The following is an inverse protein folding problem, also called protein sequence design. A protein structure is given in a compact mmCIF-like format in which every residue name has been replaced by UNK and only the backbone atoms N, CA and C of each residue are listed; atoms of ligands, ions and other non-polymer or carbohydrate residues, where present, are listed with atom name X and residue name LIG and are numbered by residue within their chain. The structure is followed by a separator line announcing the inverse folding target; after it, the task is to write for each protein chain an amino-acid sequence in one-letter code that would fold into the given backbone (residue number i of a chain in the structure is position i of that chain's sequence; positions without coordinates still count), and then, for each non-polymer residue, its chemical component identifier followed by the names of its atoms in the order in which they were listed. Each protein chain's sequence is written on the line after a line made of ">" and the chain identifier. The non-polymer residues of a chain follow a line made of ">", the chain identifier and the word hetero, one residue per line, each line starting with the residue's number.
data_IF_970120387183
#
_entry.id   IF_970120387183
#
_cell.length_a   1.000
_cell.length_b   1.000
_cell.length_c   1.000
_cell.angle_alpha   90.00
_cell.angle_beta   90.00
_cell.angle_gamma   90.00
#
_symmetry.space_group_name_H-M   'P 1'
#
loop_
_entity.id
_entity.type
_entity.pdbx_description
1 polymer ?
#
# COMPACT_ATOMS: atom_id res chain seq x y z
N UNK A 1 3.85 -2.49 -35.48
CA UNK A 1 2.72 -2.36 -34.25
C UNK A 1 2.06 -3.88 -34.33
N UNK A 2 2.89 -4.21 -32.55
CA UNK A 2 2.27 -5.38 -32.01
C UNK A 2 1.07 -5.24 -31.40
N UNK A 3 -0.05 -6.13 -31.85
CA UNK A 3 -1.19 -6.45 -31.14
C UNK A 3 -1.34 -7.10 -29.84
N UNK A 4 -1.38 -6.23 -28.78
CA UNK A 4 -1.70 -7.06 -27.78
C UNK A 4 -2.96 -7.37 -27.89
N UNK A 5 -2.72 -8.91 -27.46
CA UNK A 5 -4.29 -9.88 -27.13
C UNK A 5 -4.18 -9.95 -25.65
N UNK A 6 -5.44 -9.86 -25.39
CA UNK A 6 -5.34 -9.95 -23.68
C UNK A 6 -5.37 -11.68 -23.53
N UNK A 7 -4.06 -11.71 -23.29
CA UNK A 7 -3.96 -13.60 -22.58
C UNK A 7 -4.96 -13.32 -21.70
N UNK A 8 -5.84 -15.01 -22.08
CA UNK A 8 -6.46 -15.23 -20.79
C UNK A 8 -6.18 -16.09 -19.50
N UNK A 9 -4.44 -15.59 -18.94
CA UNK A 9 -4.29 -16.14 -17.88
C UNK A 9 -4.15 -15.61 -16.71
N UNK A 10 -5.33 -13.58 -16.79
CA UNK A 10 -4.89 -13.48 -15.20
C UNK A 10 -6.37 -13.42 -14.79
N UNK A 11 -6.97 -14.49 -15.46
CA UNK A 11 -8.21 -14.63 -14.64
C UNK A 11 -7.66 -15.97 -13.24
N UNK A 12 -6.40 -16.78 -13.57
CA UNK A 12 -5.84 -17.94 -12.85
C UNK A 12 -5.59 -17.41 -11.69
N UNK A 13 -5.19 -16.24 -11.07
CA UNK A 13 -4.75 -15.55 -9.61
C UNK A 13 -5.96 -15.61 -8.76
N UNK A 14 -7.45 -15.56 -9.17
CA UNK A 14 -8.00 -15.84 -8.38
C UNK A 14 -9.01 -16.85 -7.84
N UNK A 15 -8.53 -17.94 -7.88
CA UNK A 15 -9.04 -19.48 -7.94
C UNK A 15 -8.26 -20.32 -6.98
N UNK A 16 -8.25 -19.86 -5.44
CA UNK A 16 -8.76 -21.23 -4.55
C UNK A 16 -8.82 -20.72 -2.92
N UNK A 17 -9.43 -21.10 -2.48
CA UNK A 17 -10.00 -21.17 -0.59
C UNK A 17 -10.06 -20.09 -0.06
N UNK A 18 -11.95 -19.78 0.12
CA UNK A 18 -12.20 -19.07 0.82
C UNK A 18 -12.06 -19.45 2.54
N UNK A 19 -12.71 -18.36 3.39
CA UNK A 19 -13.53 -18.73 4.31
C UNK A 19 -14.18 -17.15 4.09
N UNK A 20 -15.33 -17.77 4.46
CA UNK A 20 -17.13 -16.95 4.10
C UNK A 20 -16.81 -15.77 4.63
N UNK A 21 -16.43 -14.31 4.02
CA UNK A 21 -17.57 -12.89 4.35
C UNK A 21 -18.19 -13.25 2.92
N UNK A 22 -19.54 -13.16 3.59
CA UNK A 22 -20.81 -13.20 2.71
C UNK A 22 -20.73 -11.74 1.86
N UNK A 23 -20.18 -12.17 0.10
CA UNK A 23 -20.59 -10.74 -0.01
C UNK A 23 -22.21 -10.47 -0.58
N UNK A 24 -22.26 -9.56 0.61
CA UNK A 24 -24.10 -8.92 0.25
C UNK A 24 -23.91 -8.01 -1.40
N UNK A 25 -24.47 -8.26 -1.80
CA UNK A 25 -24.83 -7.07 -3.00
C UNK A 25 -25.52 -5.95 -2.08
N UNK A 26 -24.80 -5.00 -2.17
CA UNK A 26 -25.25 -3.82 -1.28
C UNK A 26 -24.29 -3.49 -0.05
N UNK A 27 -23.36 -3.88 0.08
CA UNK A 27 -22.43 -3.86 0.98
C UNK A 27 -21.59 -2.55 1.06
N UNK A 28 -21.50 -1.69 1.56
CA UNK A 28 -20.72 -0.57 1.29
C UNK A 28 -19.85 -1.27 1.39
N UNK A 29 -18.38 -0.54 0.68
CA UNK A 29 -16.91 -0.43 0.62
C UNK A 29 -15.80 -0.08 1.96
N UNK A 30 -16.94 -0.21 3.11
CA UNK A 30 -16.25 0.44 4.22
C UNK A 30 -14.95 0.15 4.80
N UNK A 31 -14.07 0.71 5.42
CA UNK A 31 -12.46 0.40 5.95
C UNK A 31 -11.56 1.16 5.69
N UNK A 32 -10.37 0.39 5.54
CA UNK A 32 -9.29 0.82 5.35
C UNK A 32 -8.50 0.08 4.07
N UNK A 33 -8.18 0.46 3.06
CA UNK A 33 -7.76 0.19 1.45
C UNK A 33 -6.32 0.40 1.33
N UNK A 34 -5.88 -0.32 1.33
CA UNK A 34 -3.71 -0.11 1.00
C UNK A 34 -3.75 -0.14 -0.43
N UNK A 35 -3.44 0.84 -1.08
CA UNK A 35 -2.94 0.33 -2.61
C UNK A 35 -1.89 -0.36 -2.91
N UNK A 36 -1.28 -1.08 -4.02
CA UNK A 36 -1.06 -2.12 -3.90
C UNK A 36 -0.02 -2.24 -5.72
N UNK A 37 -0.54 -1.44 -6.25
CA UNK A 37 0.12 -1.01 -7.64
C UNK A 37 -0.69 -0.24 -8.94
N UNK A 38 -0.06 0.22 -9.52
CA UNK A 38 -1.03 0.54 -10.98
C UNK A 38 -0.38 -0.02 -12.04
N UNK A 39 -1.13 0.01 -12.87
CA UNK A 39 -1.08 -0.74 -14.73
C UNK A 39 0.02 -0.05 -15.73
N UNK A 40 0.88 0.82 -15.30
CA UNK A 40 1.92 1.35 -15.93
C UNK A 40 2.94 0.58 -15.38
N UNK A 41 2.93 -0.26 -14.85
CA UNK A 41 4.29 -0.57 -14.39
C UNK A 41 5.23 0.04 -13.90
N UNK A 42 4.22 0.91 -13.10
CA UNK A 42 5.00 1.86 -12.02
C UNK A 42 4.31 1.65 -11.11
N UNK A 43 5.12 0.39 -9.74
CA UNK A 43 4.98 0.30 -8.45
C UNK A 43 5.60 1.80 -7.97
N UNK A 44 4.74 2.26 -7.49
CA UNK A 44 4.48 3.44 -6.66
C UNK A 44 5.78 3.12 -5.58
N UNK A 45 6.59 4.33 -5.57
CA UNK A 45 7.96 4.24 -4.34
C UNK A 45 6.56 4.78 -3.24
N UNK A 46 5.72 4.61 -2.74
CA UNK A 46 4.65 5.13 -2.01
C UNK A 46 3.52 4.46 -1.28
N UNK A 47 3.11 4.06 -0.46
CA UNK A 47 1.77 3.51 0.00
C UNK A 47 0.54 4.62 0.20
N UNK A 48 -0.40 3.97 -0.54
CA UNK A 48 -1.41 5.22 -1.16
C UNK A 48 -2.78 4.04 0.01
N UNK A 49 -3.39 5.58 0.88
CA UNK A 49 -4.35 4.33 2.02
C UNK A 49 -5.86 5.07 1.45
N UNK A 50 -6.69 4.43 1.28
CA UNK A 50 -7.97 5.30 1.54
C UNK A 50 -8.62 4.49 2.62
N UNK A 51 -9.52 5.46 3.52
CA UNK A 51 -10.24 4.95 4.90
C UNK A 51 -11.79 5.82 4.31
N UNK A 52 -12.63 4.76 4.20
CA UNK A 52 -13.71 5.08 3.71
C UNK A 52 -14.98 5.15 5.20
N UNK A 53 -15.74 5.79 5.84
CA UNK A 53 -16.41 5.52 6.90
C UNK A 53 -17.63 6.52 6.64
N UNK A 54 -18.51 5.11 6.78
CA UNK A 54 -19.67 5.75 6.58
C UNK A 54 -20.14 7.01 4.86
N UNK A 55 -20.75 7.78 5.10
CA UNK A 55 -21.06 9.12 3.78
C UNK A 55 -19.68 9.61 3.75
N UNK A 56 -18.31 9.53 4.28
CA UNK A 56 -17.28 10.03 3.79
C UNK A 56 -15.83 9.23 3.58
N UNK A 57 -14.99 9.94 2.52
CA UNK A 57 -13.86 9.15 2.04
C UNK A 57 -12.28 10.38 2.53
N UNK A 58 -11.09 9.44 3.07
CA UNK A 58 -10.15 10.16 3.15
C UNK A 58 -8.84 9.49 2.63
N UNK A 59 -7.84 10.11 1.84
CA UNK A 59 -6.51 9.07 1.32
C UNK A 59 -5.48 10.02 1.62
N UNK A 60 -4.69 8.98 1.99
CA UNK A 60 -3.47 9.85 2.17
C UNK A 60 -2.34 9.17 1.70
N UNK A 61 -1.21 9.29 2.21
CA UNK A 61 -0.04 8.92 0.99
C UNK A 61 1.34 8.59 2.41
N UNK A 62 2.10 7.18 2.30
CA UNK A 62 3.33 7.05 3.19
C UNK A 62 4.25 7.29 2.00
N UNK A 63 5.60 8.08 1.87
CA UNK A 63 6.17 7.79 1.09
C UNK A 63 7.78 8.14 1.51
N UNK A 64 8.81 8.42 1.21
CA UNK A 64 9.74 8.66 1.06
C UNK A 64 10.17 10.08 1.53
N UNK A 65 10.40 10.74 2.26
CA UNK A 65 11.00 11.83 2.74
C UNK A 65 11.87 12.88 1.40
N UNK A 66 11.21 13.80 0.64
CA UNK A 66 11.68 14.31 -0.61
C UNK A 66 13.46 15.22 0.39
N UNK A 67 13.98 15.33 -0.63
CA UNK A 67 15.44 15.55 0.21
C UNK A 67 15.58 17.37 0.95
N UNK A 68 14.86 17.48 0.75
CA UNK A 68 14.86 18.63 1.29
C UNK A 68 13.75 18.82 3.04
N UNK A 69 13.11 17.65 3.37
CA UNK A 69 12.67 17.37 4.06
C UNK A 69 13.19 17.44 5.71
N UNK A 70 14.83 16.43 5.53
CA UNK A 70 15.82 16.52 6.74
C UNK A 70 16.41 17.86 6.85
N UNK A 71 16.42 19.28 6.11
CA UNK A 71 16.31 20.13 6.62
C UNK A 71 15.08 21.66 6.97
N UNK A 72 14.23 20.97 6.51
CA UNK A 72 12.66 21.67 7.06
C UNK A 72 11.55 20.30 7.68
N UNK A 73 11.75 19.85 8.89
CA UNK A 73 11.27 18.54 8.81
C UNK A 73 9.44 19.44 9.15
N UNK A 74 9.19 20.26 9.07
CA UNK A 74 7.86 20.95 9.38
C UNK A 74 6.90 21.35 7.98
N UNK A 75 7.78 21.15 6.90
CA UNK A 75 7.60 21.91 5.81
C UNK A 75 6.36 21.02 4.80
N UNK A 76 5.38 21.63 4.74
CA UNK A 76 4.36 20.53 3.56
C UNK A 76 4.55 19.91 2.90
N UNK A 77 4.09 18.57 3.08
CA UNK A 77 4.64 17.35 2.23
C UNK A 77 6.04 16.85 2.86
N UNK A 78 6.87 17.10 4.26
CA UNK A 78 7.73 16.52 5.24
C UNK A 78 6.97 15.39 6.36
N UNK A 79 5.62 16.17 7.00
CA UNK A 79 4.80 15.41 8.11
C UNK A 79 3.90 14.28 6.86
N UNK A 80 4.62 12.96 7.27
CA UNK A 80 3.71 11.86 7.26
C UNK A 80 2.26 10.99 8.23
N UNK A 81 1.48 10.80 7.91
CA UNK A 81 1.29 10.52 6.44
C UNK A 81 0.70 12.00 5.86
N UNK A 82 0.92 11.54 4.22
CA UNK A 82 0.43 13.19 3.57
C UNK A 82 -0.90 12.57 3.22
N UNK A 83 -1.83 13.85 3.36
CA UNK A 83 -3.32 13.91 2.93
C UNK A 83 -3.28 14.32 1.74
N UNK A 84 -3.99 13.57 1.18
CA UNK A 84 -4.15 13.49 -0.46
C UNK A 84 -5.84 13.84 -1.22
N UNK A 85 -6.68 13.57 -0.06
CA UNK A 85 -8.09 13.65 -0.57
C UNK A 85 -8.86 13.42 0.69
N UNK A 86 -10.13 14.62 0.97
CA UNK A 86 -10.92 14.03 2.11
C UNK A 86 -12.08 14.55 1.28
N UNK A 87 -13.36 14.17 1.77
CA UNK A 87 -14.20 14.49 1.35
C UNK A 87 -15.86 13.89 1.70
N UNK A 88 -16.49 14.44 1.23
CA UNK A 88 -18.16 13.55 0.91
C UNK A 88 -18.04 12.12 -0.19
N UNK A 89 -18.38 10.54 0.73
CA UNK A 89 -17.62 9.52 -0.20
C UNK A 89 -19.33 8.95 -0.83
N UNK A 90 -18.87 9.39 -2.08
CA UNK A 90 -19.69 9.14 -3.10
C UNK A 90 -20.23 7.56 -4.18
N UNK A 91 -20.40 6.67 -3.44
CA UNK A 91 -19.79 5.19 -4.35
C UNK A 91 -21.37 4.68 -3.74
N UNK A 92 -21.65 3.77 -5.38
CA UNK A 92 -22.12 2.43 -5.15
C UNK A 92 -21.50 1.36 -5.62
N UNK A 93 -22.01 0.23 -6.07
CA UNK A 93 -21.42 -1.06 -6.59
C UNK A 93 -20.68 -0.73 -7.75
N UNK A 94 -20.89 0.18 -7.90
CA UNK A 94 -20.10 0.03 -9.46
C UNK A 94 -19.12 1.34 -9.65
N UNK A 95 -19.15 2.07 -8.45
CA UNK A 95 -18.25 3.07 -8.87
C UNK A 95 -17.82 4.59 -7.38
N UNK A 96 -16.81 4.84 -7.56
CA UNK A 96 -16.47 5.47 -6.58
C UNK A 96 -15.74 6.71 -7.07
N UNK A 97 -16.28 8.36 -5.55
CA UNK A 97 -15.49 8.98 -5.78
C UNK A 97 -15.72 9.95 -4.37
N UNK A 98 -14.45 10.79 -4.28
CA UNK A 98 -14.63 11.90 -2.97
C UNK A 98 -14.84 13.14 -3.63
N UNK A 99 -15.80 13.53 -3.28
CA UNK A 99 -16.40 15.07 -3.65
C UNK A 99 -15.48 15.93 -2.42
N UNK A 100 -14.95 16.57 -2.85
CA UNK A 100 -13.82 17.80 -1.70
C UNK A 100 -14.43 18.33 -1.07
N UNK A 101 -14.01 18.04 0.68
CA UNK A 101 -14.66 19.58 1.61
C UNK A 101 -13.87 21.09 0.75
N UNK A 102 -14.91 21.94 0.67
CA UNK A 102 -13.89 23.16 -0.37
C UNK A 102 -12.27 23.58 0.55
N UNK A 103 -12.38 23.32 2.13
CA UNK A 103 -11.21 23.57 2.81
C UNK A 103 -9.98 22.61 3.01
N UNK A 104 -9.85 21.47 1.97
CA UNK A 104 -8.89 20.31 1.86
C UNK A 104 -8.62 20.52 0.31
N UNK A 105 -8.37 21.79 -0.49
CA UNK A 105 -7.53 21.24 -1.78
C UNK A 105 -6.27 20.73 -1.18
N UNK A 106 -6.11 19.56 -2.39
CA UNK A 106 -4.96 19.00 -2.41
C UNK A 106 -3.46 19.64 -1.90
N UNK A 107 -2.71 19.00 -1.10
CA UNK A 107 -1.78 20.09 -0.82
C UNK A 107 -0.72 20.28 -1.52
N UNK A 108 -1.08 19.63 -2.62
CA UNK A 108 -0.63 20.17 -4.01
C UNK A 108 -1.30 21.24 -4.99
N UNK A 109 -1.87 21.65 -4.38
CA UNK A 109 -2.59 23.02 -4.81
C UNK A 109 -1.49 24.23 -5.68
N UNK A 110 -1.29 24.34 -6.76
CA UNK A 110 -0.57 25.29 -7.16
C UNK A 110 0.71 24.35 -7.59
N UNK A 111 1.43 23.24 -7.93
CA UNK A 111 2.44 22.65 -8.48
C UNK A 111 2.32 22.38 -10.10
N UNK A 112 3.88 23.02 -10.56
CA UNK A 112 2.78 22.57 -12.36
C UNK A 112 2.88 21.52 -12.76
N UNK A 113 2.54 20.62 -12.08
CA UNK A 113 2.51 18.84 -12.48
C UNK A 113 1.68 18.16 -11.05
N UNK A 114 0.50 17.90 -10.81
CA UNK A 114 0.01 17.68 -9.57
C UNK A 114 0.44 16.26 -9.80
N UNK A 115 0.87 15.75 -8.28
CA UNK A 115 1.79 14.34 -8.64
C UNK A 115 0.39 13.34 -9.13
N UNK A 116 0.88 12.12 -9.70
CA UNK A 116 -0.28 11.43 -10.89
C UNK A 116 -0.48 10.33 -9.66
N UNK A 117 -0.41 10.49 -8.62
CA UNK A 117 0.19 9.59 -7.70
C UNK A 117 -1.01 9.09 -6.50
N UNK A 118 -1.47 10.49 -6.01
CA UNK A 118 -2.86 9.93 -5.70
C UNK A 118 -4.21 10.23 -5.89
N UNK A 119 -4.50 9.05 -7.25
CA UNK A 119 -5.19 8.61 -7.95
C UNK A 119 -6.29 9.31 -7.44
N UNK A 120 -7.14 8.59 -6.69
CA UNK A 120 -8.47 9.02 -5.71
C UNK A 120 -8.62 10.67 -6.27
N UNK A 121 -7.92 11.25 -6.17
CA UNK A 121 -7.33 13.08 -5.94
C UNK A 121 -7.95 13.43 -7.02
N UNK A 122 -7.68 13.00 -8.47
CA UNK A 122 -7.74 13.73 -9.63
C UNK A 122 -8.82 13.89 -9.87
N UNK A 123 -9.50 15.13 -10.32
CA UNK A 123 -10.77 15.71 -10.84
C UNK A 123 -11.08 14.87 -12.28
N UNK A 124 -12.41 14.32 -12.40
CA UNK A 124 -12.69 13.43 -13.35
C UNK A 124 -14.14 12.66 -12.77
N UNK A 125 -14.53 11.96 -13.55
CA UNK A 125 -15.66 10.82 -13.98
C UNK A 125 -15.62 10.06 -12.60
N UNK A 126 -16.48 9.32 -11.73
CA UNK A 126 -16.29 8.29 -11.02
C UNK A 126 -15.75 7.52 -11.21
N UNK A 127 -14.95 6.55 -10.24
CA UNK A 127 -13.71 5.58 -10.74
C UNK A 127 -14.98 4.04 -10.57
N UNK A 128 -14.13 3.04 -11.84
CA UNK A 128 -15.52 2.01 -12.13
C UNK A 128 -14.79 1.05 -10.77
N UNK A 129 -15.68 -0.06 -10.57
CA UNK A 129 -15.24 -0.75 -9.29
C UNK A 129 -15.30 -2.10 -9.54
N UNK A 130 -14.61 -3.32 -9.36
CA UNK A 130 -14.36 -4.45 -9.04
C UNK A 130 -14.21 -4.75 -7.89
N UNK A 131 -15.04 -5.23 -6.83
CA UNK A 131 -14.90 -5.75 -5.90
C UNK A 131 -15.16 -7.35 -5.74
N UNK A 132 -13.94 -8.24 -4.73
CA UNK A 132 -13.86 -9.91 -4.92
C UNK A 132 -13.35 -9.64 -3.62
N UNK A 133 -13.91 -9.64 -2.42
CA UNK A 133 -13.51 -10.47 -1.28
C UNK A 133 -13.11 -9.24 0.04
N UNK A 134 -11.83 -9.16 0.04
CA UNK A 134 -10.87 -7.79 0.48
C UNK A 134 -9.96 -7.47 -0.49
N UNK A 135 -10.59 -7.50 -1.63
CA UNK A 135 -9.73 -6.94 -3.03
C UNK A 135 -10.70 -5.95 -3.80
N UNK A 136 -10.20 -5.00 -4.11
CA UNK A 136 -10.58 -3.77 -4.75
C UNK A 136 -9.47 -3.49 -5.91
N UNK A 137 -10.97 -3.74 -6.94
CA UNK A 137 -9.75 -3.17 -8.52
C UNK A 137 -10.73 -1.75 -9.05
N UNK A 138 -10.24 -0.32 -9.12
CA UNK A 138 -10.81 0.71 -9.77
C UNK A 138 -10.28 0.81 -10.92
N UNK A 139 -10.96 1.60 -11.71
CA UNK A 139 -10.39 2.13 -13.25
C UNK A 139 -11.11 2.74 -13.66
N UNK A 140 -10.32 3.99 -14.73
CA UNK A 140 -11.06 5.08 -14.60
C UNK A 140 -9.82 5.42 -16.16
N UNK A 141 -10.61 6.24 -17.42
CA UNK A 141 -10.08 6.53 -18.25
C UNK A 141 -9.48 8.20 -17.68
N UNK A 142 -8.32 8.78 -17.96
CA UNK A 142 -7.52 10.14 -17.00
C UNK A 142 -6.79 10.77 -18.59
N UNK A 143 -7.19 11.86 -18.83
CA UNK A 143 -6.55 12.48 -19.58
C UNK A 143 -5.32 13.53 -19.14
N UNK A 144 -3.80 13.19 -19.13
CA UNK A 144 -2.73 13.73 -18.67
C UNK A 144 -1.93 14.51 -20.26
N UNK A 145 -1.70 15.34 -20.18
CA UNK A 145 -0.74 16.13 -21.26
C UNK A 145 -1.50 15.89 -22.29
N UNK A 146 -3.16 16.00 -22.76
CA UNK A 146 -3.79 15.78 -23.38
C UNK A 146 -3.69 14.18 -23.95
N UNK A 147 -3.14 13.67 -23.38
CA UNK A 147 -2.91 12.05 -23.74
C UNK A 147 -4.09 11.22 -22.76
N UNK A 148 -5.16 10.41 -23.34
CA UNK A 148 -5.76 9.58 -22.65
C UNK A 148 -4.77 8.36 -22.20
N UNK A 149 -5.33 8.07 -20.96
CA UNK A 149 -4.35 6.88 -20.04
C UNK A 149 -5.58 6.02 -19.66
N UNK A 150 -5.73 5.20 -19.68
CA UNK A 150 -6.39 3.70 -19.36
C UNK A 150 -5.88 3.92 -17.43
N UNK A 151 -6.36 4.06 -16.57
CA UNK A 151 -5.79 3.70 -14.96
C UNK A 151 -6.17 2.49 -14.44
N UNK A 152 -5.40 1.98 -14.16
CA UNK A 152 -5.94 0.56 -13.33
C UNK A 152 -5.36 0.81 -11.79
N UNK A 153 -6.19 1.01 -10.40
CA UNK A 153 -5.29 0.33 -9.46
C UNK A 153 -6.21 -0.56 -8.74
N UNK A 154 -4.96 -1.44 -7.99
CA UNK A 154 -5.23 -2.63 -6.89
C UNK A 154 -5.03 -1.99 -5.70
N UNK A 155 -6.37 -2.61 -4.78
CA UNK A 155 -6.52 -2.07 -3.12
C UNK A 155 -6.67 -3.86 -2.50
N UNK A 156 -6.06 -3.58 -1.22
CA UNK A 156 -6.14 -4.39 -0.23
C UNK A 156 -6.66 -4.10 1.14
N UNK A 157 -7.91 -4.64 1.20
CA UNK A 157 -8.22 -4.23 2.91
C UNK A 157 -7.95 -4.71 3.97
N UNK A 158 -7.38 -3.85 4.45
CA UNK A 158 -6.35 -3.59 5.59
C UNK A 158 -6.49 -3.30 7.47
N UNK A 159 -6.07 -3.55 8.05
CA UNK A 159 -6.36 -2.94 9.53
C UNK A 159 -5.69 -1.56 9.40
N UNK A 160 -6.42 -0.63 9.89
CA UNK A 160 -5.90 0.54 9.86
C UNK A 160 -4.34 1.48 10.42
N UNK A 161 -4.05 0.55 11.83
CA UNK A 161 -2.54 0.50 11.90
C UNK A 161 -1.81 -0.27 10.69
N UNK A 162 -2.01 -0.90 9.74
CA UNK A 162 -0.80 -1.46 9.24
C UNK A 162 -0.02 -0.57 7.95
N UNK A 163 -0.30 0.15 7.30
CA UNK A 163 0.06 0.95 6.56
C UNK A 163 1.07 1.93 6.73
N UNK A 164 1.31 2.07 7.95
CA UNK A 164 2.66 3.29 9.01
C UNK A 164 3.02 2.03 9.71
N UNK A 165 2.83 0.94 9.79
CA UNK A 165 3.46 -0.13 10.39
C UNK A 165 4.53 -0.69 9.14
N UNK A 166 4.35 -1.35 8.29
CA UNK A 166 4.82 -1.46 7.00
C UNK A 166 5.68 -0.18 6.80
N UNK A 167 5.09 0.75 6.11
CA UNK A 167 6.04 2.47 5.65
C UNK A 167 7.29 1.81 6.66
N UNK A 168 6.48 2.08 7.90
CA UNK A 168 8.31 2.46 9.23
C UNK A 168 9.23 0.88 8.91
N UNK A 169 8.60 -0.05 8.73
CA UNK A 169 9.57 -1.38 8.60
C UNK A 169 10.22 -1.33 7.01
N UNK A 170 9.68 -0.47 6.21
CA UNK A 170 10.17 -0.82 5.18
C UNK A 170 11.41 0.07 5.05
N UNK A 171 11.67 1.48 5.79
CA UNK A 171 12.67 2.71 5.70
C UNK A 171 13.10 2.06 7.22
N UNK A 172 12.83 1.81 7.95
CA UNK A 172 13.91 1.30 9.27
C UNK A 172 14.86 0.45 8.71
N UNK A 173 14.94 -0.77 7.86
CA UNK A 173 15.78 -2.24 6.82
C UNK A 173 16.03 -1.58 5.94
N UNK A 174 16.11 -0.42 5.22
CA UNK A 174 16.41 0.17 3.73
C UNK A 174 15.73 -0.73 2.45
N UNK A 175 14.41 -1.19 2.97
CA UNK A 175 13.68 -1.86 2.02
C UNK A 175 13.15 -1.08 0.68
N UNK A 176 13.09 -1.42 -0.27
CA UNK A 176 12.30 -0.67 -1.53
C UNK A 176 10.94 -1.13 -1.96
N UNK A 177 10.15 0.59 -1.49
CA UNK A 177 9.05 0.30 -0.83
C UNK A 177 8.07 -0.32 -2.52
N UNK A 178 8.44 0.13 -3.29
CA UNK A 178 8.20 0.03 -4.68
C UNK A 178 7.96 -2.43 -5.01
N UNK A 179 9.46 -2.56 -5.03
CA UNK A 179 9.51 -4.03 -4.77
C UNK A 179 8.80 -5.10 -3.49
N UNK A 180 8.51 -4.04 -2.64
CA UNK A 180 7.78 -4.66 -1.51
C UNK A 180 6.13 -5.13 -1.77
N UNK A 181 5.88 -3.95 -2.54
CA UNK A 181 4.35 -4.31 -2.94
C UNK A 181 4.09 -5.83 -4.05
N UNK A 182 5.10 -6.43 -4.44
CA UNK A 182 4.70 -7.62 -5.11
C UNK A 182 4.67 -9.13 -3.76
N UNK A 183 5.34 -8.61 -2.86
CA UNK A 183 5.48 -9.89 -1.94
C UNK A 183 4.31 -9.30 -1.16
N UNK A 184 3.76 -8.46 -0.62
CA UNK A 184 2.57 -7.83 -0.31
C UNK A 184 1.15 -7.95 -0.65
N UNK A 185 1.06 -8.09 -1.77
CA UNK A 185 0.23 -9.30 -2.47
C UNK A 185 0.05 -10.26 -2.47
N UNK A 186 1.25 -10.89 -2.65
CA UNK A 186 1.48 -12.38 -2.65
C UNK A 186 0.56 -12.86 -1.20
N UNK A 187 1.70 -12.11 -0.16
CA UNK A 187 0.94 -12.64 1.10
C UNK A 187 -0.71 -12.59 1.68
N UNK A 188 -1.07 -11.19 1.20
CA UNK A 188 -2.64 -11.10 1.19
C UNK A 188 -3.28 -12.01 0.23
N UNK A 189 -3.21 -13.20 -0.23
CA UNK A 189 -3.66 -13.95 -0.72
C UNK A 189 -3.59 -15.32 -0.17
N UNK A 190 -2.86 -15.27 0.78
CA UNK A 190 -3.00 -15.76 2.06
C UNK A 190 -3.55 -15.70 3.75
N UNK A 191 -4.56 -16.02 4.22
CA UNK A 191 -5.34 -15.27 5.31
C UNK A 191 -4.39 -15.45 6.34
N UNK A 192 -3.40 -16.65 6.75
CA UNK A 192 -2.78 -16.84 7.87
C UNK A 192 -1.26 -16.10 7.52
N UNK A 193 -0.47 -16.13 6.69
CA UNK A 193 0.70 -15.64 5.94
C UNK A 193 0.16 -14.25 6.32
N UNK A 194 -0.94 -13.78 5.99
CA UNK A 194 -1.16 -11.64 6.02
C UNK A 194 -1.76 -11.85 7.32
N UNK A 195 -2.23 -12.63 8.43
CA UNK A 195 -2.72 -12.30 9.68
C UNK A 195 -1.44 -12.19 10.73
N UNK A 196 -0.39 -13.35 10.48
CA UNK A 196 1.22 -12.95 11.23
C UNK A 196 1.97 -11.75 10.79
N UNK A 197 2.05 -11.31 8.98
CA UNK A 197 2.53 -10.56 8.99
C UNK A 197 2.28 -8.86 9.55
N UNK A 198 0.89 -8.92 9.28
CA UNK A 198 0.25 -7.82 9.83
C UNK A 198 0.12 -7.61 11.31
N UNK A 199 0.03 -8.61 12.00
CA UNK A 199 0.47 -8.84 13.55
C UNK A 199 1.53 -8.50 14.17
N UNK A 200 2.53 -8.90 13.44
CA UNK A 200 3.92 -8.66 13.80
C UNK A 200 4.08 -7.11 13.67
N UNK A 201 3.69 -6.52 12.54
CA UNK A 201 4.02 -5.20 11.76
C UNK A 201 3.29 -4.57 13.17
N UNK A 202 2.41 -4.52 12.74
CA UNK A 202 1.69 -3.65 14.33
C UNK A 202 2.12 -3.53 15.65
N UNK A 203 2.69 -5.16 15.66
CA UNK A 203 3.14 -4.91 17.50
C UNK A 203 3.99 -4.29 17.68
N UNK A 204 5.30 -4.15 16.26
CA UNK A 204 6.32 -3.90 16.24
C UNK A 204 6.11 -1.85 16.36
N UNK A 205 4.94 -1.76 15.61
CA UNK A 205 5.04 -0.25 15.44
C UNK A 205 5.39 0.93 16.43
N UNK A 206 5.37 0.93 17.52
CA UNK A 206 5.67 1.98 18.14
C UNK A 206 7.55 1.67 18.39
N UNK A 207 8.13 0.10 18.13
CA UNK A 207 9.89 0.59 18.16
C UNK A 207 10.22 1.18 16.74
N UNK A 208 9.52 0.85 15.35
CA UNK A 208 9.73 1.27 14.03
C UNK A 208 9.33 2.68 13.72
N UNK A 209 8.69 3.17 14.19
CA UNK A 209 7.99 4.78 14.45
C UNK A 209 9.48 5.55 15.11
N UNK A 210 9.78 4.84 16.18
CA UNK A 210 11.01 5.37 17.07
C UNK A 210 12.51 5.23 16.23
N UNK A 211 12.62 3.81 15.43
CA UNK A 211 13.45 3.80 14.45
C UNK A 211 13.51 5.05 13.30
N UNK A 212 12.27 4.97 12.63
CA UNK A 212 12.19 5.80 11.40
C UNK A 212 12.65 7.42 12.03
N UNK A 213 12.50 7.99 12.65
CA UNK A 213 12.50 8.92 13.68
C UNK A 213 13.76 9.35 13.70
N UNK A 214 14.33 8.54 14.26
CA UNK A 214 15.98 8.09 14.70
C UNK A 214 16.87 8.59 13.60
N UNK A 215 16.14 7.98 12.27
CA UNK A 215 16.92 7.70 11.04
C UNK A 215 16.88 9.12 10.30
N UNK A 216 15.48 9.74 10.73
CA UNK A 216 15.40 11.09 9.79
C UNK A 216 15.97 12.39 11.07
N UNK A 217 16.67 12.15 12.24
CA UNK A 217 17.60 12.80 12.64
C UNK A 217 17.01 13.85 13.46
N UNK A 218 15.43 12.92 14.02
CA UNK A 218 14.65 13.49 14.75
C UNK A 218 14.32 12.77 16.13
N UNK A 219 14.52 13.57 17.95
CA UNK A 219 14.23 13.30 18.81
C UNK A 219 12.85 12.34 18.45
N UNK A 220 13.22 11.15 19.19
CA UNK A 220 12.49 10.00 19.55
C UNK A 220 11.71 10.38 20.32
N UNK A 221 9.99 10.12 20.45
CA UNK A 221 9.24 10.03 21.64
C UNK A 221 9.63 9.25 22.95
N UNK A 222 9.69 9.32 23.61
CA UNK A 222 10.15 8.83 24.76
C UNK A 222 9.66 7.13 24.79
N UNK A 223 10.10 6.50 24.36
CA UNK A 223 10.05 5.31 24.45
C UNK A 223 9.33 4.26 25.72
N UNK A 224 7.99 4.16 25.96
CA UNK A 224 7.36 3.07 26.25
C UNK A 224 6.92 1.43 25.78
N UNK A 225 8.43 1.38 25.24
CA UNK A 225 8.60 -0.10 24.53
C UNK A 225 8.04 -1.27 25.41
N UNK A 226 6.77 -1.48 25.14
CA UNK A 226 6.17 -2.73 26.38
C UNK A 226 7.30 -3.96 26.03
N UNK A 227 7.41 -5.00 26.37
CA UNK A 227 7.91 -5.70 25.98
C UNK A 227 7.67 -6.17 24.79
N UNK A 228 6.34 -6.76 24.31
CA UNK A 228 5.92 -7.27 22.96
C UNK A 228 6.54 -6.71 21.97
N UNK A 229 6.12 -5.14 21.95
CA UNK A 229 6.43 -4.28 20.54
C UNK A 229 8.09 -4.43 20.82
N UNK A 230 8.90 -5.02 21.53
CA UNK A 230 10.67 -5.21 21.46
C UNK A 230 10.71 -6.14 20.62
N UNK A 231 10.28 -7.46 20.89
CA UNK A 231 9.94 -8.48 20.61
C UNK A 231 9.43 -8.53 18.97
N UNK A 232 8.52 -8.28 18.98
CA UNK A 232 8.43 -8.07 17.18
C UNK A 232 9.44 -7.51 16.47
N UNK A 233 9.84 -6.01 16.95
CA UNK A 233 10.88 -5.60 16.37
C UNK A 233 11.86 -6.43 16.02
N UNK A 234 12.95 -7.50 17.49
CA UNK A 234 13.59 -7.91 16.96
C UNK A 234 13.48 -9.08 16.15
N UNK A 235 12.19 -9.67 16.14
CA UNK A 235 11.80 -10.47 15.04
C UNK A 235 12.23 -10.10 13.69
N UNK A 236 11.54 -9.10 13.01
CA UNK A 236 11.55 -8.35 12.29
C UNK A 236 12.94 -7.78 11.33
N UNK A 237 13.85 -7.38 12.61
CA UNK A 237 15.62 -7.27 12.62
C UNK A 237 16.53 -8.69 11.98
N UNK A 238 16.11 -9.65 12.70
CA UNK A 238 16.99 -11.01 12.51
C UNK A 238 15.81 -11.53 11.16
N UNK A 239 15.00 -11.61 10.53
CA UNK A 239 14.27 -11.74 9.25
C UNK A 239 14.72 -10.43 8.33
N UNK A 240 15.12 -9.31 8.71
CA UNK A 240 15.81 -8.44 7.37
C UNK A 240 17.16 -8.33 7.84
N UNK A 241 18.26 -9.35 8.32
CA UNK A 241 19.52 -9.15 8.29
C UNK A 241 20.31 -10.16 7.26
N UNK A 242 21.26 -9.57 6.45
CA UNK A 242 21.55 -9.57 5.16
C UNK A 242 21.79 -11.66 4.91
N UNK A 243 22.15 -11.93 6.70
CA UNK A 243 22.63 -13.49 6.73
C UNK A 243 21.44 -14.61 7.36
N UNK A 244 20.60 -13.59 7.46
CA UNK A 244 18.82 -14.24 7.77
C UNK A 244 18.95 -15.80 7.59
N UNK A 245 18.53 -17.04 8.25
CA UNK A 245 18.41 -18.13 7.98
C UNK A 245 17.08 -18.59 8.42
N UNK A 246 16.11 -18.67 7.19
CA UNK A 246 14.64 -19.03 7.34
C UNK A 246 14.46 -20.15 8.09
N UNK A 247 13.50 -20.22 8.71
CA UNK A 247 13.17 -21.68 9.60
C UNK A 247 13.07 -22.82 8.43
N UNK A 248 13.38 -23.83 8.72
CA UNK A 248 13.49 -25.50 8.12
C UNK A 248 12.32 -25.73 7.31
N UNK A 249 12.06 -25.44 5.94
CA UNK A 249 11.06 -26.01 5.07
C UNK A 249 9.96 -24.17 4.40
N UNK A 250 10.80 -23.04 4.97
CA UNK A 250 10.36 -22.07 4.66
C UNK A 250 11.19 -20.84 3.93
N UNK A 251 10.75 -20.29 3.10
CA UNK A 251 12.33 -19.17 2.24
C UNK A 251 11.37 -17.26 2.59
N UNK A 252 12.60 -16.67 2.63
CA UNK A 252 12.22 -15.15 2.72
C UNK A 252 11.63 -15.15 1.79
N UNK A 253 10.81 -14.40 1.57
CA UNK A 253 10.49 -13.56 0.18
C UNK A 253 10.60 -12.31 -0.34
N UNK A 254 11.58 -12.24 -1.54
CA UNK A 254 12.11 -11.30 -2.02
C UNK A 254 11.35 -10.35 -1.95
N UNK A 255 12.31 -8.66 -1.57
CA UNK A 255 12.16 -7.87 -1.20
C UNK A 255 11.07 -6.93 -0.61
N UNK A 256 10.67 -8.25 0.61
CA UNK A 256 10.02 -8.40 1.54
C UNK A 256 10.61 -9.10 2.86
N UNK A 257 11.53 -9.42 3.46
CA UNK A 257 12.01 -10.34 4.33
C UNK A 257 11.22 -10.70 5.39
N UNK A 258 10.20 -11.97 5.00
CA UNK A 258 9.46 -12.01 5.41
C UNK A 258 9.32 -14.29 5.57
N UNK A 259 9.01 -14.94 6.28
CA UNK A 259 9.27 -16.32 6.27
C UNK A 259 7.74 -16.92 5.45
N UNK A 260 7.48 -17.49 3.97
CA UNK A 260 6.74 -17.61 3.69
C UNK A 260 7.32 -19.10 3.01
N UNK A 261 6.07 -19.63 2.15
CA UNK A 261 6.19 -20.64 1.00
C UNK A 261 7.13 -20.92 -0.45
N UNK A 262 7.87 -21.55 -0.37
CA UNK A 262 8.77 -21.18 -1.49
C UNK A 262 7.99 -21.45 -2.85
N UNK A 263 6.46 -22.01 -3.19
CA UNK A 263 5.40 -21.28 -4.14
C UNK A 263 5.06 -19.66 -3.60
N UNK A 264 4.91 -19.30 -2.76
CA UNK A 264 4.93 -17.72 -3.01
C UNK A 264 6.37 -16.85 -2.57
N UNK A 265 7.77 -17.56 -2.68
CA UNK A 265 8.48 -16.61 -3.04
C UNK A 265 8.63 -16.69 -4.44
N UNK A 266 7.85 -18.24 -4.63
CA UNK A 266 8.39 -17.88 -6.83
C UNK A 266 6.69 -16.94 -7.24
N UNK A 267 5.91 -17.07 -6.66
CA UNK A 267 5.15 -16.11 -7.22
C UNK A 267 5.51 -14.27 -7.39
N UNK A 268 6.18 -14.04 -5.92
CA UNK A 268 6.66 -12.90 -5.44
C UNK A 268 7.92 -12.65 -6.52
N UNK A 269 8.85 -13.66 -7.09
CA UNK A 269 9.93 -13.11 -7.89
C UNK A 269 9.30 -12.78 -9.40
N UNK A 270 8.16 -13.89 -9.55
CA UNK A 270 7.53 -13.63 -10.79
C UNK A 270 6.91 -12.32 -11.03
N UNK A 271 6.63 -11.82 -10.03
CA UNK A 271 6.05 -10.64 -10.43
C UNK A 271 6.98 -9.45 -10.15
N UNK A 272 7.95 -9.58 -9.24
CA UNK A 272 9.00 -8.50 -9.63
C UNK A 272 9.49 -8.84 -10.76
N UNK A 273 10.34 -9.73 -11.11
CA UNK A 273 10.75 -9.76 -12.72
C UNK A 273 10.27 -9.75 -13.87
N UNK A 274 8.89 -9.53 -13.72
CA UNK A 274 7.44 -8.82 -15.22
C UNK A 274 7.60 -6.96 -14.41
N UNK A 275 7.47 -7.00 -12.93
CA UNK A 275 7.48 -5.53 -12.57
C UNK A 275 8.68 -4.32 -13.01
N UNK A 276 10.48 -5.42 -13.02
CA UNK A 276 11.42 -4.98 -13.12
C UNK A 276 12.16 -5.36 -13.92
N UNK A 277 12.17 -6.22 -14.22
CA UNK A 277 13.18 -6.48 -16.01
C UNK A 277 13.87 -7.82 -15.79
N UNK A 278 13.91 -8.49 -14.09
CA UNK A 278 14.57 -9.42 -14.71
C UNK A 278 16.29 -9.14 -14.45
#
# INVERSE_FOLDING_TARGET
>A
MPRLTPSLTFAALLGAATPAFAASEGARIEGTWMAIGDMLGVLPGHIEVLTIAGDRATSVTWRAPAGDCGAQPAAPGCVLPIPTASGAFRGNSFEIGIEPDGANASPFAGEEVAPLWPLLALDGAPWTLFRQDGRLMTTREATIAETTIPMIRLWLQVDPALPGALYDYLVTFDLDIARALCPVSTLHADPQAWEALSATLIAAAPVLEGQRIAVSGLAPPPAAAESEAAEAFALLADLAAEDAEPPEGVTLLPGLPWPASQAMADAAQDCLDRAFGG
#
